data_IF_995002608714
#
_entry.id   IF_995002608714
#
_cell.length_a   1.000
_cell.length_b   1.000
_cell.length_c   1.000
_cell.angle_alpha   90.00
_cell.angle_beta   90.00
_cell.angle_gamma   90.00
#
_symmetry.space_group_name_H-M   'P 1'
#
loop_
_entity.id
_entity.type
_entity.pdbx_description
1 polymer ?
#
# COMPACT_ATOMS: atom_id res chain seq x y z
N UNK A 1 57.27 8.88 -10.97
CA UNK A 1 56.27 8.58 -12.96
C UNK A 1 55.24 7.97 -12.72
N UNK A 2 53.99 8.04 -12.51
CA UNK A 2 52.89 9.33 -12.91
C UNK A 2 52.39 8.22 -14.31
N UNK A 3 51.90 7.53 -14.34
CA UNK A 3 50.31 7.43 -15.31
C UNK A 3 49.02 6.84 -14.52
N UNK A 4 48.31 8.33 -14.78
CA UNK A 4 46.86 7.78 -14.63
C UNK A 4 47.00 6.61 -15.38
N UNK A 5 45.83 5.75 -14.73
CA UNK A 5 44.45 5.10 -15.52
C UNK A 5 43.44 5.96 -14.94
N UNK A 6 42.45 6.97 -15.91
CA UNK A 6 40.92 7.19 -15.87
C UNK A 6 39.93 6.09 -16.36
N UNK A 7 39.82 5.41 -14.87
CA UNK A 7 38.87 4.43 -15.39
C UNK A 7 36.65 4.81 -14.80
N UNK A 8 36.46 5.66 -15.97
CA UNK A 8 34.94 6.25 -16.07
C UNK A 8 34.63 4.76 -15.85
N UNK A 9 33.50 4.01 -14.60
CA UNK A 9 32.55 3.44 -14.48
C UNK A 9 31.78 4.21 -14.88
N UNK A 10 30.87 4.13 -15.92
CA UNK A 10 29.37 3.81 -16.22
C UNK A 10 28.83 3.41 -15.36
N UNK A 11 27.90 4.49 -14.52
CA UNK A 11 26.96 3.99 -13.91
C UNK A 11 25.79 4.40 -14.55
N UNK A 12 24.83 3.40 -15.45
CA UNK A 12 24.20 3.70 -16.05
C UNK A 12 23.29 3.70 -14.84
N UNK A 13 21.97 4.74 -15.11
CA UNK A 13 21.05 4.46 -13.84
C UNK A 13 20.57 2.97 -13.88
N UNK A 14 20.38 2.65 -12.77
CA UNK A 14 19.41 1.78 -12.89
C UNK A 14 17.46 2.28 -12.57
N UNK A 15 17.08 2.33 -14.14
CA UNK A 15 15.74 2.56 -14.09
C UNK A 15 15.41 1.66 -13.55
N UNK A 16 14.70 1.13 -12.47
CA UNK A 16 13.63 0.52 -12.28
C UNK A 16 13.26 0.13 -13.09
N UNK A 17 13.53 -0.62 -14.00
CA UNK A 17 12.18 -1.52 -14.98
C UNK A 17 11.77 -2.65 -14.69
N UNK A 18 10.44 -2.08 -13.94
CA UNK A 18 9.83 -3.42 -13.25
C UNK A 18 8.60 -2.67 -14.40
N UNK A 19 8.39 -3.59 -15.44
CA UNK A 19 6.95 -3.85 -15.96
C UNK A 19 6.00 -4.60 -15.16
N UNK A 20 5.03 -3.36 -14.21
CA UNK A 20 4.30 -3.96 -13.57
C UNK A 20 3.19 -3.35 -14.01
N UNK A 21 2.38 -3.94 -15.21
CA UNK A 21 1.46 -3.81 -15.77
C UNK A 21 -0.07 -4.34 -14.80
N UNK A 22 -0.82 -3.71 -14.46
CA UNK A 22 -2.03 -3.86 -13.85
C UNK A 22 -2.52 -4.27 -13.24
N UNK A 23 -3.48 -5.02 -12.03
CA UNK A 23 -4.08 -3.89 -11.11
C UNK A 23 -5.18 -4.75 -10.57
N UNK A 24 -5.46 -4.37 -9.04
CA UNK A 24 -6.03 -4.75 -8.47
C UNK A 24 -7.74 -5.64 -8.97
N UNK A 25 -7.97 -6.58 -8.93
CA UNK A 25 -8.72 -7.38 -10.00
C UNK A 25 -10.13 -7.33 -8.23
N UNK A 26 -9.63 -7.49 -7.31
CA UNK A 26 -10.49 -7.40 -6.45
C UNK A 26 -11.36 -5.99 -6.04
N UNK A 27 -10.50 -5.34 -6.00
CA UNK A 27 -10.73 -3.36 -5.43
C UNK A 27 -11.53 -2.87 -6.71
N UNK A 28 -10.95 -2.90 -8.07
CA UNK A 28 -11.12 -1.89 -9.18
C UNK A 28 -12.47 -2.41 -10.08
N UNK A 29 -12.71 -3.77 -10.16
CA UNK A 29 -13.66 -4.60 -10.83
C UNK A 29 -15.12 -4.68 -10.20
N UNK A 30 -15.13 -3.72 -9.45
CA UNK A 30 -16.98 -4.25 -8.64
C UNK A 30 -17.47 -2.97 -8.41
N UNK A 31 -16.77 -1.70 -8.83
CA UNK A 31 -17.57 -0.67 -8.97
C UNK A 31 -17.87 -0.73 -10.45
N UNK A 32 -18.05 -1.85 -11.20
CA UNK A 32 -18.69 -2.00 -12.71
C UNK A 32 -20.16 -2.46 -12.67
N UNK A 33 -20.82 -2.55 -11.82
CA UNK A 33 -22.03 -3.16 -11.59
C UNK A 33 -23.17 -2.44 -11.06
N UNK A 34 -23.49 -1.24 -11.36
CA UNK A 34 -24.57 -0.47 -11.08
C UNK A 34 -25.20 0.11 -12.51
N UNK A 35 -26.29 -0.26 -12.64
CA UNK A 35 -27.45 0.17 -14.38
C UNK A 35 -27.84 1.32 -13.76
N UNK A 36 -27.34 2.31 -14.73
CA UNK A 36 -27.29 3.69 -14.74
C UNK A 36 -29.02 3.91 -14.30
N UNK A 37 -28.69 5.10 -12.75
CA UNK A 37 -29.45 6.01 -12.97
C UNK A 37 -29.10 6.93 -12.34
N UNK A 38 -28.45 8.50 -11.92
CA UNK A 38 -28.63 9.31 -11.61
C UNK A 38 -28.20 10.44 -12.74
N UNK A 39 -29.02 11.18 -12.73
CA UNK A 39 -28.72 12.83 -13.00
C UNK A 39 -28.14 13.50 -12.08
N UNK A 40 -27.24 14.23 -12.56
CA UNK A 40 -26.27 15.50 -12.03
C UNK A 40 -26.89 16.27 -11.25
N UNK A 41 -26.96 16.19 -10.29
CA UNK A 41 -27.61 17.42 -9.25
C UNK A 41 -26.66 18.43 -8.49
N UNK A 42 -26.22 19.15 -9.56
CA UNK A 42 -25.78 20.70 -9.04
C UNK A 42 -26.07 21.17 -7.61
N UNK A 43 -25.07 21.57 -6.48
CA UNK A 43 -25.07 21.43 -5.44
C UNK A 43 -24.47 22.77 -5.15
N UNK A 44 -23.44 23.92 -6.26
CA UNK A 44 -23.57 25.19 -5.61
C UNK A 44 -25.50 25.68 -4.95
N UNK A 45 -24.77 25.71 -3.14
CA UNK A 45 -25.90 26.80 -3.30
C UNK A 45 -24.82 27.53 -1.84
N UNK A 46 -25.17 28.84 -2.19
CA UNK A 46 -24.71 29.71 -1.15
C UNK A 46 -26.17 29.92 -0.26
N UNK A 47 -25.75 30.12 1.15
CA UNK A 47 -26.68 30.54 1.91
C UNK A 47 -26.30 31.59 2.62
N UNK A 48 -27.01 32.87 2.19
CA UNK A 48 -26.70 34.65 3.31
C UNK A 48 -28.00 33.87 4.12
N UNK A 49 -27.60 34.00 5.25
CA UNK A 49 -28.97 33.87 6.28
C UNK A 49 -29.06 34.78 7.75
N UNK A 50 -28.39 35.55 7.87
CA UNK A 50 -28.87 36.41 8.78
C UNK A 50 -28.93 35.47 10.81
N UNK A 51 -28.56 36.90 11.50
CA UNK A 51 -28.19 36.95 12.75
C UNK A 51 -29.45 36.36 13.50
N UNK A 52 -28.69 35.93 14.60
CA UNK A 52 -29.61 35.89 15.93
C UNK A 52 -28.43 36.04 17.68
N UNK A 53 -29.33 36.87 17.68
CA UNK A 53 -28.18 38.07 19.30
C UNK A 53 -28.13 36.65 20.31
N UNK A 54 -27.51 37.08 21.13
CA UNK A 54 -26.78 36.25 22.12
C UNK A 54 -27.67 36.31 23.42
N UNK A 55 -27.90 35.35 24.34
CA UNK A 55 -28.83 35.59 25.95
C UNK A 55 -27.88 35.66 26.60
N UNK A 56 -27.74 36.94 27.71
CA UNK A 56 -26.90 37.48 28.48
C UNK A 56 -27.46 36.51 29.91
N UNK A 57 -26.66 35.97 30.79
CA UNK A 57 -26.85 36.03 32.69
C UNK A 57 -25.54 35.77 33.33
N UNK A 58 -26.03 35.74 34.93
CA UNK A 58 -24.87 36.58 34.84
C UNK A 58 -23.79 36.21 35.94
N UNK A 59 -22.42 37.19 36.21
CA UNK A 59 -21.29 37.05 37.06
C UNK A 59 -21.75 36.99 38.27
N UNK A 60 -21.04 35.92 39.01
CA UNK A 60 -21.27 35.36 40.82
C UNK A 60 -19.79 35.40 41.45
N UNK A 61 -19.34 35.97 41.78
CA UNK A 61 -18.13 35.95 42.75
C UNK A 61 -17.93 34.53 43.33
N UNK A 62 -16.44 34.66 43.33
CA UNK A 62 -15.67 34.39 44.57
C UNK A 62 -15.20 32.74 45.44
N UNK A 63 -14.22 32.33 44.94
CA UNK A 63 -14.06 30.95 45.64
C UNK A 63 -12.35 30.55 45.09
N UNK A 64 -11.56 31.03 46.37
CA UNK A 64 -9.93 30.61 46.51
C UNK A 64 -10.07 29.02 46.57
N UNK A 65 -8.91 28.63 45.60
CA UNK A 65 -8.75 27.62 45.14
C UNK A 65 -7.45 27.08 44.28
N UNK A 66 -6.37 26.88 45.09
CA UNK A 66 -5.41 25.75 44.83
C UNK A 66 -4.89 25.64 43.31
N UNK A 67 -3.45 26.15 42.99
CA UNK A 67 -2.73 26.64 42.01
C UNK A 67 -3.00 24.69 41.82
N UNK A 68 -3.13 24.02 40.80
CA UNK A 68 -2.72 22.72 40.46
C UNK A 68 -1.41 22.77 39.26
N UNK A 69 -0.56 22.59 39.38
CA UNK A 69 0.81 22.47 38.30
C UNK A 69 0.12 21.24 37.30
N UNK A 70 -0.47 21.97 35.90
CA UNK A 70 -0.53 21.49 34.78
C UNK A 70 0.89 20.95 34.27
N UNK A 71 1.37 19.42 34.56
CA UNK A 71 2.10 19.35 34.24
C UNK A 71 1.41 18.32 32.74
N UNK A 72 2.60 19.15 31.95
CA UNK A 72 2.07 18.78 30.24
C UNK A 72 1.96 17.60 30.64
N UNK A 73 2.13 16.06 29.82
CA UNK A 73 2.20 15.15 29.21
C UNK A 73 3.80 15.02 28.18
N UNK A 74 4.74 14.88 29.49
CA UNK A 74 5.91 14.58 28.59
C UNK A 74 5.90 13.71 27.32
N UNK A 75 6.25 13.99 26.63
CA UNK A 75 6.38 12.99 24.85
C UNK A 75 6.96 12.25 25.41
N UNK A 76 6.74 11.19 25.77
CA UNK A 76 6.90 9.65 26.02
C UNK A 76 7.37 9.39 24.30
N UNK A 77 9.05 9.53 24.38
CA UNK A 77 9.62 8.91 22.87
C UNK A 77 9.61 7.89 23.41
N UNK A 78 8.87 6.97 22.54
CA UNK A 78 8.66 5.64 22.22
C UNK A 78 10.27 5.12 21.92
N UNK A 79 11.01 4.79 22.97
CA UNK A 79 11.94 3.87 22.85
C UNK A 79 12.39 3.54 21.74
N UNK A 80 13.02 3.44 20.79
CA UNK A 80 13.27 2.66 19.22
C UNK A 80 13.37 1.13 19.80
N UNK A 81 12.27 0.46 19.56
CA UNK A 81 12.22 -1.13 19.76
C UNK A 81 13.80 -1.45 18.60
N UNK A 82 14.30 -2.50 18.72
CA UNK A 82 15.48 -2.67 18.86
C UNK A 82 15.22 -3.41 17.06
N UNK A 83 15.89 -2.69 16.05
CA UNK A 83 16.08 -3.15 14.81
C UNK A 83 16.10 -4.77 14.55
N UNK A 84 15.33 -5.31 14.20
CA UNK A 84 14.80 -7.02 14.25
C UNK A 84 16.46 -7.88 13.05
N UNK A 85 16.47 -8.31 13.69
CA UNK A 85 17.66 -9.53 12.92
C UNK A 85 17.41 -9.71 11.31
N UNK A 86 18.05 -8.61 10.78
CA UNK A 86 17.40 -9.16 9.27
C UNK A 86 17.52 -11.15 8.58
N UNK A 87 16.91 -11.18 8.40
CA UNK A 87 16.40 -12.99 8.07
C UNK A 87 17.20 -13.20 6.84
N UNK A 88 17.88 -14.28 7.13
CA UNK A 88 18.26 -15.14 6.08
C UNK A 88 17.49 -15.34 4.71
N UNK A 89 18.10 -14.95 3.72
CA UNK A 89 16.88 -15.45 2.54
C UNK A 89 18.01 -15.88 1.03
N UNK A 90 17.71 -17.07 1.05
CA UNK A 90 18.70 -17.48 -0.35
C UNK A 90 17.93 -16.87 -1.43
N UNK A 91 19.70 -16.87 -2.25
CA UNK A 91 18.93 -16.50 -3.62
C UNK A 91 18.40 -17.41 -4.62
N UNK A 92 18.53 -18.32 -3.87
CA UNK A 92 17.84 -19.80 -4.41
C UNK A 92 16.36 -19.14 -4.41
N UNK A 93 16.04 -19.11 -3.47
CA UNK A 93 14.43 -17.99 -3.52
C UNK A 93 14.04 -17.19 -4.45
N UNK A 94 15.10 -16.62 -5.27
CA UNK A 94 14.42 -15.73 -6.17
C UNK A 94 14.79 -16.14 -7.46
N UNK A 95 14.74 -17.45 -7.92
CA UNK A 95 15.13 -17.92 -9.14
C UNK A 95 13.63 -17.76 -10.12
N UNK A 96 13.70 -17.36 -11.21
CA UNK A 96 12.52 -16.84 -12.23
C UNK A 96 12.02 -18.24 -12.25
N UNK A 97 12.43 -19.74 -12.51
CA UNK A 97 11.87 -20.64 -13.02
C UNK A 97 11.47 -21.62 -12.27
N UNK A 98 10.65 -21.82 -11.15
CA UNK A 98 10.04 -22.95 -10.11
C UNK A 98 9.15 -23.61 -10.77
N UNK A 99 9.34 -25.16 -10.48
CA UNK A 99 8.58 -26.14 -11.19
C UNK A 99 7.65 -26.11 -10.49
N UNK A 100 6.37 -26.74 -11.25
CA UNK A 100 5.28 -26.43 -11.24
C UNK A 100 4.94 -27.36 -9.72
N UNK A 101 4.48 -27.04 -8.61
CA UNK A 101 4.26 -27.87 -7.19
C UNK A 101 3.20 -28.72 -7.10
N UNK A 102 2.17 -28.01 -8.32
CA UNK A 102 0.22 -28.87 -7.98
C UNK A 102 -0.11 -28.18 -6.46
N UNK A 103 -0.02 -27.14 -6.13
CA UNK A 103 -0.51 -26.28 -5.64
C UNK A 103 -1.68 -26.24 -5.73
N UNK A 104 -3.08 -26.28 -5.04
CA UNK A 104 -4.25 -25.48 -5.08
C UNK A 104 -5.17 -24.81 -4.34
N UNK A 105 -5.54 -23.93 -4.47
CA UNK A 105 -6.56 -23.08 -3.92
C UNK A 105 -7.43 -24.04 -3.79
N UNK A 106 -8.29 -23.60 -2.21
CA UNK A 106 -9.52 -24.19 -1.85
C UNK A 106 -10.60 -23.65 -2.73
N UNK A 107 -11.80 -24.35 -2.68
CA UNK A 107 -12.87 -23.77 -3.68
C UNK A 107 -13.43 -23.07 -2.63
N UNK A 108 -14.00 -22.17 -2.80
CA UNK A 108 -14.68 -20.79 -2.49
C UNK A 108 -14.07 -19.98 -1.07
N UNK A 109 -12.60 -20.28 -1.76
CA UNK A 109 -11.52 -19.66 -0.73
C UNK A 109 -12.36 -18.02 -0.81
N UNK A 110 -12.18 -17.63 0.97
CA UNK A 110 -13.01 -16.17 0.34
C UNK A 110 -11.85 -15.15 0.87
N UNK A 111 -10.90 -15.52 -0.29
CA UNK A 111 -9.88 -14.24 -0.69
C UNK A 111 -9.16 -14.76 -2.57
N UNK A 112 -10.61 -14.92 -2.68
CA UNK A 112 -10.15 -15.71 -4.14
C UNK A 112 -9.81 -16.89 -4.16
N UNK A 113 -10.83 -17.75 -5.29
CA UNK A 113 -10.10 -19.31 -5.51
C UNK A 113 -9.09 -19.05 -7.18
N UNK A 114 -9.24 -18.44 -8.01
CA UNK A 114 -8.78 -18.16 -9.23
C UNK A 114 -7.28 -17.45 -9.29
N UNK A 115 -6.39 -18.15 -9.40
CA UNK A 115 -4.83 -17.63 -9.67
C UNK A 115 -5.10 -16.49 -10.58
N UNK A 116 -6.03 -16.46 -11.67
CA UNK A 116 -5.80 -15.97 -13.31
C UNK A 116 -5.69 -14.51 -12.68
N UNK A 117 -6.56 -14.19 -11.56
CA UNK A 117 -6.72 -12.76 -10.81
C UNK A 117 -5.24 -12.00 -10.41
N UNK A 118 -4.22 -12.63 -10.32
CA UNK A 118 -2.88 -12.46 -9.69
C UNK A 118 -2.12 -12.25 -11.31
N UNK A 119 -2.85 -12.01 -12.21
CA UNK A 119 -2.08 -12.24 -13.68
C UNK A 119 -2.25 -13.30 -14.69
N UNK A 120 -1.62 -13.16 -15.96
CA UNK A 120 -2.14 -14.01 -17.15
C UNK A 120 -0.83 -14.55 -16.54
N UNK A 121 -1.03 -15.80 -16.58
CA UNK A 121 0.23 -16.66 -16.47
C UNK A 121 0.59 -17.29 -14.86
N UNK A 122 -0.09 -16.55 -14.24
CA UNK A 122 0.43 -16.46 -12.74
C UNK A 122 0.15 -18.18 -12.49
N UNK A 123 1.65 -18.61 -11.51
CA UNK A 123 1.11 -19.86 -11.32
C UNK A 123 0.98 -19.94 -9.85
N UNK A 124 0.75 -20.46 -8.73
CA UNK A 124 0.51 -21.25 -7.94
C UNK A 124 1.11 -21.88 -6.86
N UNK A 125 2.48 -21.37 -6.26
CA UNK A 125 3.84 -22.23 -5.95
C UNK A 125 3.12 -22.83 -4.57
N UNK A 126 3.21 -22.12 -3.70
CA UNK A 126 1.75 -22.41 -2.38
C UNK A 126 0.68 -21.71 -1.71
N UNK A 127 -0.09 -22.17 -0.90
CA UNK A 127 -1.08 -21.14 -0.10
C UNK A 127 -0.96 -21.88 1.49
N UNK A 128 -0.86 -20.66 2.38
CA UNK A 128 -1.07 -21.18 3.94
C UNK A 128 -1.78 -19.75 4.79
N UNK A 129 -2.44 -20.84 5.21
CA UNK A 129 -2.94 -20.40 6.40
C UNK A 129 -1.92 -19.66 7.63
N UNK A 130 -2.03 -18.64 8.39
CA UNK A 130 -1.03 -17.75 9.62
C UNK A 130 -1.99 -18.24 10.56
N UNK A 131 -1.59 -19.35 11.39
CA UNK A 131 -1.80 -20.04 12.70
C UNK A 131 -0.84 -19.52 13.27
N UNK A 132 -1.34 -18.75 14.49
CA UNK A 132 -0.35 -18.23 15.79
C UNK A 132 1.01 -17.48 15.22
N UNK A 133 1.13 -16.88 14.43
CA UNK A 133 2.41 -16.68 13.29
C UNK A 133 3.15 -17.16 12.45
N UNK A 134 2.67 -18.74 12.68
CA UNK A 134 3.07 -19.78 11.81
C UNK A 134 2.47 -20.58 10.24
N UNK A 135 3.05 -20.54 9.18
CA UNK A 135 2.48 -20.83 8.44
C UNK A 135 2.19 -22.49 8.28
N UNK A 136 0.47 -22.48 8.22
CA UNK A 136 -0.07 -24.18 8.10
C UNK A 136 -0.99 -24.24 6.70
N UNK A 137 -0.34 -25.43 6.17
CA UNK A 137 -0.69 -25.59 4.41
C UNK A 137 -2.36 -25.56 4.05
N UNK A 138 -2.38 -24.90 3.30
CA UNK A 138 -4.15 -25.15 3.30
C UNK A 138 -4.55 -25.58 1.44
N UNK A 139 -3.17 -25.56 0.63
CA UNK A 139 -2.83 -25.85 -0.69
C UNK A 139 -2.99 -27.74 -0.97
N UNK A 140 -3.25 -28.60 -0.10
CA UNK A 140 -2.91 -29.88 -0.01
C UNK A 140 -1.69 -30.12 -0.39
N UNK A 141 -0.54 -29.55 -0.36
CA UNK A 141 0.70 -30.02 -0.13
C UNK A 141 1.26 -30.09 1.59
N UNK A 142 2.48 -30.59 1.65
CA UNK A 142 2.73 -31.00 3.27
C UNK A 142 3.45 -29.49 3.52
N UNK A 143 4.73 -30.08 4.29
CA UNK A 143 5.30 -29.22 5.59
C UNK A 143 5.75 -27.99 4.32
N UNK A 144 5.71 -26.15 5.07
CA UNK A 144 6.34 -25.19 4.23
C UNK A 144 7.71 -25.35 4.01
N UNK A 145 7.68 -24.92 2.43
CA UNK A 145 9.22 -24.84 1.74
C UNK A 145 9.88 -23.93 2.16
N UNK A 146 11.45 -24.10 2.79
CA UNK A 146 12.25 -23.01 3.05
C UNK A 146 12.31 -21.66 2.63
N UNK A 147 12.07 -22.02 1.30
CA UNK A 147 12.00 -20.66 0.78
C UNK A 147 10.58 -19.65 1.43
N UNK A 148 9.41 -20.52 1.60
CA UNK A 148 8.25 -19.37 1.75
C UNK A 148 8.70 -19.44 3.69
N UNK A 149 9.27 -20.14 4.18
CA UNK A 149 9.50 -19.70 6.04
C UNK A 149 10.74 -18.34 5.68
N UNK A 150 11.71 -18.25 4.71
CA UNK A 150 12.01 -17.18 4.88
C UNK A 150 11.45 -15.80 4.48
N UNK A 151 10.25 -16.33 3.44
CA UNK A 151 9.54 -14.93 2.97
C UNK A 151 8.80 -14.35 3.66
N UNK A 152 7.77 -15.46 4.79
CA UNK A 152 7.32 -15.39 5.99
C UNK A 152 8.12 -14.75 7.10
N UNK A 153 9.38 -15.01 7.05
CA UNK A 153 10.23 -14.35 8.23
C UNK A 153 10.31 -12.68 8.04
N UNK A 154 10.63 -12.72 6.67
CA UNK A 154 10.81 -11.02 6.68
C UNK A 154 9.32 -10.22 6.40
N UNK A 155 8.73 -10.67 6.30
CA UNK A 155 7.15 -9.97 6.63
C UNK A 155 7.44 -9.87 7.96
N UNK A 156 7.37 -11.43 8.62
CA UNK A 156 7.27 -10.62 10.12
C UNK A 156 8.03 -10.19 10.98
N UNK A 157 9.70 -9.90 10.51
CA UNK A 157 10.04 -9.00 10.58
C UNK A 157 10.04 -7.39 10.31
N UNK A 158 9.40 -7.15 9.32
CA UNK A 158 8.91 -5.86 8.73
C UNK A 158 8.23 -5.12 9.35
N UNK A 159 6.52 -5.48 9.36
CA UNK A 159 5.50 -5.38 10.35
C UNK A 159 5.26 -6.48 11.06
N UNK A 160 5.73 -5.94 12.48
CA UNK A 160 5.45 -7.73 13.89
C UNK A 160 4.05 -7.60 13.72
N UNK A 161 3.22 -6.16 14.28
CA UNK A 161 2.08 -5.41 14.39
C UNK A 161 1.09 -5.85 14.01
N UNK A 162 1.39 -6.22 12.16
CA UNK A 162 0.37 -6.19 11.68
C UNK A 162 -0.02 -7.81 11.10
N UNK A 163 0.90 -8.75 11.85
CA UNK A 163 0.61 -10.50 11.55
C UNK A 163 -0.99 -10.75 12.38
N UNK A 164 -1.66 -9.77 13.51
CA UNK A 164 -2.82 -10.20 13.30
C UNK A 164 -4.01 -9.77 13.05
N UNK A 165 -3.66 -9.43 11.48
CA UNK A 165 -4.80 -8.76 10.44
C UNK A 165 -4.51 -10.16 9.84
N UNK A 166 -3.08 -10.51 9.21
CA UNK A 166 -2.93 -11.28 8.24
C UNK A 166 -2.88 -13.01 8.10
N UNK A 167 -4.46 -13.42 7.66
CA UNK A 167 -4.93 -15.06 7.72
C UNK A 167 -4.19 -15.73 7.02
N UNK A 168 -3.71 -15.09 5.28
CA UNK A 168 -3.25 -15.99 4.55
C UNK A 168 -1.66 -15.24 4.04
N UNK A 169 -1.20 -15.81 4.04
CA UNK A 169 -0.04 -16.19 2.97
C UNK A 169 0.20 -16.88 1.36
N UNK A 170 -0.07 -16.68 0.44
CA UNK A 170 -0.10 -16.71 -1.10
C UNK A 170 1.46 -16.67 -1.77
N UNK A 171 1.81 -17.62 -2.21
CA UNK A 171 2.92 -17.48 -2.84
C UNK A 171 3.34 -18.17 -4.42
N UNK A 172 3.25 -17.24 -4.99
CA UNK A 172 2.82 -17.83 -6.63
C UNK A 172 4.02 -17.34 -7.66
N UNK A 173 4.17 -17.52 -8.84
CA UNK A 173 5.09 -17.06 -10.07
C UNK A 173 4.53 -16.10 -11.08
N UNK A 174 4.89 -15.23 -11.60
CA UNK A 174 4.66 -14.04 -11.87
C UNK A 174 5.52 -14.43 -13.53
N UNK A 175 5.07 -14.44 -14.16
CA UNK A 175 5.73 -14.20 -15.63
C UNK A 175 6.59 -12.93 -15.85
N UNK A 176 8.29 -13.88 -15.80
CA UNK A 176 9.01 -12.77 -15.44
C UNK A 176 9.65 -12.30 -16.75
N UNK A 177 9.15 -12.71 -17.80
CA UNK A 177 9.46 -12.43 -19.62
C UNK A 177 7.62 -11.95 -20.17
N UNK A 178 7.40 -11.17 -19.35
CA UNK A 178 5.65 -10.89 -20.20
C UNK A 178 5.54 -10.26 -21.20
N UNK A 179 4.73 -10.85 -22.69
CA UNK A 179 4.46 -10.79 -23.66
C UNK A 179 3.94 -8.91 -23.35
N UNK A 180 3.91 -8.27 -24.73
CA UNK A 180 3.63 -6.89 -24.31
C UNK A 180 1.88 -6.99 -24.26
N UNK A 181 1.31 -6.43 -23.62
CA UNK A 181 -0.31 -5.82 -23.48
C UNK A 181 -0.75 -7.21 -22.06
N UNK A 182 0.15 -8.50 -21.58
CA UNK A 182 -0.06 -9.13 -20.73
C UNK A 182 -0.02 -8.54 -19.49
N UNK A 183 -1.40 -8.90 -18.50
CA UNK A 183 -1.71 -7.97 -17.26
C UNK A 183 -0.69 -9.47 -16.54
N UNK A 184 0.52 -8.69 -15.37
CA UNK A 184 1.47 -8.86 -14.21
C UNK A 184 0.62 -8.54 -13.34
N UNK A 185 0.83 -9.31 -12.05
CA UNK A 185 1.03 -8.77 -10.52
C UNK A 185 2.18 -9.29 -10.20
N UNK A 186 3.00 -9.00 -9.18
CA UNK A 186 3.86 -9.56 -8.22
C UNK A 186 3.91 -9.35 -6.52
N UNK A 187 2.61 -8.72 -6.43
CA UNK A 187 1.72 -8.80 -4.78
C UNK A 187 0.70 -8.40 -4.99
N UNK A 188 -0.11 -8.73 -4.18
CA UNK A 188 -1.05 -8.31 -3.60
C UNK A 188 -1.99 -8.65 -2.32
N UNK A 189 -2.40 -7.46 -1.55
CA UNK A 189 -3.26 -7.63 -0.37
C UNK A 189 -4.60 -7.68 -0.58
N UNK A 190 -5.09 -8.10 -0.33
CA UNK A 190 -6.75 -8.61 -0.59
C UNK A 190 -7.42 -9.13 1.10
N UNK A 191 -8.58 -8.04 1.27
CA UNK A 191 -9.32 -8.39 2.31
C UNK A 191 -9.95 -9.38 1.95
N UNK A 192 -10.65 -10.04 3.31
CA UNK A 192 -11.41 -11.23 2.82
C UNK A 192 -13.25 -11.21 3.11
N UNK A 193 -13.64 -11.21 1.71
CA UNK A 193 -14.86 -11.46 1.15
C UNK A 193 -15.45 -12.27 2.00
N UNK A 194 -16.80 -11.84 2.76
CA UNK A 194 -17.73 -12.21 3.34
C UNK A 194 -19.22 -12.35 3.00
N UNK A 195 -19.24 -12.01 1.47
CA UNK A 195 -20.38 -12.04 1.09
C UNK A 195 -20.05 -10.89 -0.62
N UNK A 196 -20.90 -11.16 -1.51
CA UNK A 196 -20.80 -10.33 -2.53
C UNK A 196 -20.31 -8.84 -2.66
N UNK A 197 -19.37 -8.26 -2.51
CA UNK A 197 -18.93 -7.30 -2.33
C UNK A 197 -18.96 -6.60 -1.10
N UNK A 198 -18.82 -7.58 -0.40
CA UNK A 198 -18.81 -7.14 1.38
C UNK A 198 -17.42 -8.15 1.77
N UNK A 199 -16.92 -7.12 2.90
CA UNK A 199 -15.25 -7.14 2.67
C UNK A 199 -15.10 -6.89 4.77
N UNK A 200 -14.29 -8.00 4.84
CA UNK A 200 -13.89 -8.03 6.72
C UNK A 200 -12.46 -7.37 6.61
N UNK A 201 -12.16 -6.15 6.93
CA UNK A 201 -10.99 -5.40 6.96
C UNK A 201 -10.46 -5.85 7.90
N UNK A 202 -10.47 -6.92 8.51
CA UNK A 202 -9.78 -7.64 10.02
C UNK A 202 -8.76 -8.65 9.52
N UNK A 203 -9.22 -9.51 8.39
CA UNK A 203 -8.65 -10.22 8.03
C UNK A 203 -8.33 -10.33 6.52
N UNK A 204 -6.79 -10.39 6.34
CA UNK A 204 -5.99 -10.06 4.92
C UNK A 204 -5.36 -11.30 4.60
N UNK A 205 -5.29 -11.89 2.99
CA UNK A 205 -4.15 -12.57 2.24
C UNK A 205 -3.14 -10.99 1.58
N UNK A 206 -1.99 -11.29 1.95
CA UNK A 206 -1.04 -11.22 1.24
C UNK A 206 -0.25 -12.23 0.62
N UNK A 207 -0.35 -11.84 -1.02
CA UNK A 207 0.35 -12.12 -2.34
C UNK A 207 1.85 -11.96 -2.65
N UNK A 208 2.64 -12.86 -2.62
CA UNK A 208 3.84 -12.49 -3.35
C UNK A 208 4.31 -13.59 -4.57
N UNK A 209 5.11 -12.62 -5.43
CA UNK A 209 5.81 -13.24 -6.51
C UNK A 209 7.33 -13.02 -6.19
N UNK A 210 7.41 -13.62 -5.56
CA UNK A 210 9.29 -13.38 -5.08
C UNK A 210 10.28 -14.06 -6.76
N UNK A 211 10.01 -14.55 -7.90
CA UNK A 211 10.52 -15.45 -9.19
C UNK A 211 11.08 -14.25 -9.68
N UNK A 212 12.42 -14.48 -9.83
CA UNK A 212 13.06 -13.35 -10.73
C UNK A 212 13.47 -11.98 -10.25
N UNK A 213 12.67 -11.79 -9.20
CA UNK A 213 13.13 -10.19 -8.39
C UNK A 213 14.67 -10.34 -7.38
N UNK A 214 15.33 -9.38 -7.43
CA UNK A 214 16.29 -8.98 -6.80
C UNK A 214 15.74 -8.82 -5.41
N UNK A 215 16.72 -8.47 -3.88
CA UNK A 215 16.45 -8.19 -2.61
C UNK A 215 15.87 -7.37 -2.88
N UNK A 216 16.03 -5.41 -3.36
CA UNK A 216 15.47 -4.61 -3.07
C UNK A 216 14.17 -4.85 -4.14
N UNK A 217 13.86 -5.06 -4.99
CA UNK A 217 12.57 -5.65 -5.52
C UNK A 217 11.62 -5.91 -4.68
N UNK A 218 12.00 -7.32 -3.85
CA UNK A 218 11.74 -7.98 -2.90
C UNK A 218 10.98 -7.34 -1.78
N UNK A 219 12.37 -6.32 -1.23
CA UNK A 219 12.17 -5.53 -0.18
C UNK A 219 11.06 -4.70 -0.35
N UNK A 220 10.70 -3.83 -1.73
CA UNK A 220 10.06 -2.74 -2.12
C UNK A 220 8.41 -2.86 -2.28
N UNK A 221 8.34 -5.00 -2.73
CA UNK A 221 7.43 -5.41 -3.02
C UNK A 221 6.55 -5.79 -1.37
N UNK A 222 7.39 -6.20 -0.33
CA UNK A 222 7.01 -6.52 1.19
C UNK A 222 6.43 -5.27 2.05
N UNK A 223 7.09 -3.92 1.32
CA UNK A 223 6.79 -2.97 2.27
C UNK A 223 5.84 -2.60 1.45
N UNK A 224 4.87 -2.23 -0.23
CA UNK A 224 4.11 -1.77 -0.66
C UNK A 224 2.89 -2.88 0.07
N UNK A 225 3.05 -4.07 -0.04
CA UNK A 225 1.88 -5.13 0.09
C UNK A 225 1.46 -4.66 1.80
N UNK A 226 2.30 -4.42 2.12
CA UNK A 226 2.06 -4.17 4.08
C UNK A 226 1.53 -2.73 4.10
N UNK A 227 1.86 -1.92 3.27
CA UNK A 227 1.05 -0.54 3.19
C UNK A 227 -0.10 -0.70 2.90
N UNK A 228 -0.89 -1.43 2.23
CA UNK A 228 -2.01 -1.81 2.16
C UNK A 228 -2.92 -2.29 3.18
N UNK A 229 -2.39 -3.37 3.82
CA UNK A 229 -2.80 -3.65 5.51
C UNK A 229 -2.71 -2.70 6.37
N UNK A 230 -1.75 -1.88 6.24
CA UNK A 230 -1.78 -0.80 7.26
C UNK A 230 -2.82 0.23 7.61
N UNK A 231 -2.90 0.77 5.95
CA UNK A 231 -3.81 1.58 5.70
C UNK A 231 -5.12 1.57 5.75
N UNK A 232 -5.57 0.12 5.34
CA UNK A 232 -6.80 -0.18 5.29
C UNK A 232 -7.52 -1.35 5.96
N UNK A 233 -6.82 -1.91 6.87
CA UNK A 233 -7.52 -2.19 8.05
C UNK A 233 -8.39 -2.23 8.75
N UNK A 234 -9.53 -2.59 9.75
CA UNK A 234 -10.44 -2.16 10.19
C UNK A 234 -10.19 -1.27 11.69
N UNK A 235 -8.97 -0.87 11.75
CA UNK A 235 -9.32 0.16 12.72
C UNK A 235 -8.36 1.90 11.72
N UNK A 236 -8.29 1.59 10.25
CA UNK A 236 -8.21 2.72 9.61
C UNK A 236 -9.60 2.86 8.99
N UNK A 237 -10.78 2.01 9.09
CA UNK A 237 -12.06 1.85 8.41
C UNK A 237 -13.12 1.49 8.48
N UNK A 238 -14.58 1.53 8.73
CA UNK A 238 -15.89 1.53 8.92
C UNK A 238 -16.58 0.43 7.78
N UNK A 239 -16.34 -0.77 8.79
CA UNK A 239 -16.72 -1.93 8.05
C UNK A 239 -18.47 -1.80 7.88
N UNK A 240 -18.79 -2.57 6.88
CA UNK A 240 -20.40 -2.34 6.46
C UNK A 240 -20.92 -0.82 5.87
N UNK A 241 -19.98 0.41 5.30
CA UNK A 241 -20.21 1.27 4.85
C UNK A 241 -20.42 1.61 3.49
N UNK A 242 -21.07 1.50 2.74
CA UNK A 242 -21.07 1.46 1.20
C UNK A 242 -21.23 2.88 0.92
N UNK A 243 -20.30 3.04 -0.33
CA UNK A 243 -20.05 4.34 -1.18
C UNK A 243 -21.36 5.28 -1.00
N UNK A 244 -22.12 5.43 -0.74
CA UNK A 244 -23.77 6.25 -1.08
C UNK A 244 -23.24 7.30 0.29
N UNK A 245 -22.96 6.44 1.73
CA UNK A 245 -23.11 6.85 3.02
C UNK A 245 -21.90 7.52 3.35
N UNK A 246 -20.93 6.85 2.78
CA UNK A 246 -19.17 7.36 2.94
C UNK A 246 -18.86 8.83 3.04
N UNK A 247 -18.57 9.02 4.35
CA UNK A 247 -18.52 10.76 4.61
C UNK A 247 -17.11 11.38 4.10
N UNK A 248 -16.44 10.43 3.99
CA UNK A 248 -14.61 10.54 3.44
C UNK A 248 -14.91 10.04 2.55
N UNK A 249 -14.04 9.22 2.31
CA UNK A 249 -13.50 8.00 1.00
C UNK A 249 -13.89 6.73 0.82
N UNK A 250 -14.67 6.36 -0.21
CA UNK A 250 -14.78 4.83 -0.25
C UNK A 250 -13.96 4.82 -1.26
N UNK A 251 -13.34 3.15 -0.65
CA UNK A 251 -11.73 2.71 -1.56
C UNK A 251 -12.66 1.56 -1.99
N UNK A 252 -13.61 1.10 -2.51
CA UNK A 252 -14.13 0.05 -3.43
C UNK A 252 -14.68 -1.22 -1.86
N UNK A 253 -13.76 -1.57 -0.69
CA UNK A 253 -13.91 -2.56 0.36
C UNK A 253 -14.92 -1.89 1.45
N UNK A 254 -14.62 -0.30 1.67
CA UNK A 254 -15.08 0.05 2.93
C UNK A 254 -15.11 1.62 2.75
N UNK A 255 -15.35 2.01 4.00
CA UNK A 255 -15.27 3.74 4.29
C UNK A 255 -14.03 4.16 5.54
N UNK A 256 -12.96 5.02 4.49
CA UNK A 256 -12.12 5.78 5.53
C UNK A 256 -12.32 6.19 6.74
N UNK A 257 -11.55 6.06 7.73
CA UNK A 257 -11.64 6.50 9.03
C UNK A 257 -10.88 8.16 8.86
N UNK A 258 -12.01 9.29 8.84
CA UNK A 258 -11.50 10.38 8.95
C UNK A 258 -9.83 10.66 9.41
N UNK A 259 -9.55 10.12 10.51
CA UNK A 259 -8.11 10.13 10.73
C UNK A 259 -7.04 8.80 10.48
N UNK A 260 -7.29 8.39 9.24
CA UNK A 260 -7.16 7.17 8.89
C UNK A 260 -5.79 7.83 8.21
N UNK A 261 -4.70 6.42 7.97
CA UNK A 261 -3.50 7.07 7.15
C UNK A 261 -3.68 7.35 5.79
N UNK A 262 -4.07 6.78 5.52
CA UNK A 262 -4.68 7.11 4.01
C UNK A 262 -4.88 8.00 3.60
N UNK A 263 -6.35 8.47 4.23
CA UNK A 263 -7.04 9.69 4.35
C UNK A 263 -6.02 10.91 4.54
N UNK A 264 -5.39 10.88 5.96
CA UNK A 264 -4.43 12.08 5.67
C UNK A 264 -3.37 11.93 4.89
N UNK A 265 -2.88 11.09 4.24
CA UNK A 265 -1.93 11.00 3.17
C UNK A 265 -2.47 11.34 1.84
N UNK A 266 -4.07 11.04 1.26
CA UNK A 266 -4.67 11.66 0.22
C UNK A 266 -5.08 13.35 0.44
N UNK A 267 -5.53 13.56 1.20
CA UNK A 267 -5.88 15.00 1.97
C UNK A 267 -4.32 15.85 1.74
N UNK A 268 -3.56 15.45 2.02
CA UNK A 268 -2.27 16.32 2.24
C UNK A 268 -1.70 16.74 0.96
N UNK A 269 -1.17 15.39 0.19
CA UNK A 269 -0.54 15.00 -1.17
C UNK A 269 -1.54 15.16 -2.75
N UNK A 270 -2.92 15.22 -2.70
CA UNK A 270 -3.88 15.42 -3.15
C UNK A 270 -4.77 16.15 -3.36
N UNK A 271 -4.45 17.41 -4.78
CA UNK A 271 -4.98 18.56 -4.65
C UNK A 271 -6.39 18.37 -5.58
N UNK A 272 -7.20 19.20 -5.45
CA UNK A 272 -8.55 18.94 -6.47
C UNK A 272 -8.50 18.74 -7.84
N UNK A 273 -7.07 19.48 -8.83
CA UNK A 273 -7.07 19.37 -10.21
C UNK A 273 -6.15 17.18 -9.99
N UNK A 274 -5.42 17.30 -9.48
CA UNK A 274 -5.26 15.65 -9.31
C UNK A 274 -6.37 14.36 -9.53
N UNK A 275 -7.25 14.83 -8.32
CA UNK A 275 -8.45 14.37 -8.21
C UNK A 275 -9.16 14.25 -9.67
N UNK A 276 -9.35 15.51 -10.23
CA UNK A 276 -10.26 15.64 -11.06
C UNK A 276 -9.66 14.81 -12.21
N UNK A 277 -8.60 14.99 -12.13
CA UNK A 277 -8.02 14.42 -13.76
C UNK A 277 -8.08 12.37 -13.88
N UNK A 278 -7.86 12.02 -12.44
CA UNK A 278 -7.81 10.88 -11.88
C UNK A 278 -9.25 9.94 -12.41
N UNK A 279 -10.39 11.16 -11.61
CA UNK A 279 -11.37 10.64 -11.82
C UNK A 279 -11.95 10.53 -13.14
N UNK A 280 -11.53 11.27 -13.70
CA UNK A 280 -11.77 11.42 -15.36
C UNK A 280 -10.99 10.08 -16.27
N UNK A 281 -9.93 9.80 -15.91
CA UNK A 281 -9.54 8.40 -16.01
C UNK A 281 -10.20 6.87 -15.63
N UNK A 282 -10.65 7.33 -14.23
CA UNK A 282 -10.97 6.03 -14.05
C UNK A 282 -12.33 5.66 -14.01
N UNK A 283 -13.10 6.97 -14.32
CA UNK A 283 -14.75 7.03 -15.03
C UNK A 283 -15.02 6.14 -16.50
N UNK A 284 -13.59 5.81 -16.82
CA UNK A 284 -13.87 5.28 -18.60
C UNK A 284 -14.26 3.86 -18.57
N UNK A 285 -15.82 3.59 -19.14
CA UNK A 285 -16.88 2.69 -19.17
C UNK A 285 -15.80 1.09 -19.71
N UNK A 286 -14.72 1.08 -20.57
CA UNK A 286 -13.72 -0.07 -21.14
C UNK A 286 -12.36 0.08 -20.29
N UNK A 287 -12.23 -1.24 -19.67
CA UNK A 287 -11.12 -1.23 -19.20
C UNK A 287 -9.90 -0.87 -20.16
N UNK A 288 -9.97 -1.10 -21.55
CA UNK A 288 -8.86 -0.40 -22.63
C UNK A 288 -8.69 0.60 -22.54
N UNK A 289 -10.00 1.01 -22.71
CA UNK A 289 -9.75 3.09 -22.57
C UNK A 289 -9.26 3.36 -21.12
N UNK A 290 -9.60 2.42 -19.58
CA UNK A 290 -9.19 3.58 -18.85
C UNK A 290 -7.62 3.05 -18.42
N UNK A 291 -6.79 1.87 -18.81
CA UNK A 291 -5.44 1.52 -19.27
C UNK A 291 -5.28 3.02 -19.76
N UNK A 292 -5.44 3.22 -21.04
CA UNK A 292 -4.98 4.31 -21.73
C UNK A 292 -5.26 5.59 -20.79
N UNK A 293 -6.45 5.93 -20.67
CA UNK A 293 -6.31 7.46 -19.53
C UNK A 293 -6.16 7.12 -18.41
N UNK A 294 -5.39 6.38 -18.21
CA UNK A 294 -4.00 6.07 -16.76
C UNK A 294 -2.80 6.32 -17.32
N UNK A 295 -2.35 5.75 -18.22
CA UNK A 295 -1.25 6.31 -18.94
C UNK A 295 -1.38 8.27 -19.80
N UNK A 296 -2.22 8.21 -20.10
CA UNK A 296 -2.36 9.56 -20.43
C UNK A 296 -2.80 10.63 -18.92
N UNK A 297 -2.80 9.96 -17.84
CA UNK A 297 -2.86 10.77 -16.64
C UNK A 297 -1.21 10.81 -16.03
N UNK A 298 -0.53 9.84 -15.66
CA UNK A 298 0.62 9.05 -15.34
C UNK A 298 1.66 9.86 -16.05
N UNK A 299 1.26 9.73 -17.85
CA UNK A 299 2.27 11.09 -18.32
C UNK A 299 2.28 12.48 -18.39
N UNK A 300 1.29 13.18 -18.21
CA UNK A 300 0.84 14.48 -17.45
C UNK A 300 1.29 15.04 -15.96
N UNK A 301 1.12 13.90 -15.50
CA UNK A 301 1.47 14.07 -13.52
C UNK A 301 2.49 13.39 -13.64
N UNK A 302 3.52 13.22 -14.08
CA UNK A 302 4.93 12.46 -14.07
C UNK A 302 5.55 12.51 -12.58
N UNK A 303 5.94 13.90 -12.51
CA UNK A 303 6.35 14.48 -11.60
C UNK A 303 5.77 13.88 -9.90
N UNK A 304 4.37 14.16 -10.08
CA UNK A 304 3.59 13.75 -8.77
C UNK A 304 3.96 12.28 -8.15
N UNK A 305 4.21 11.28 -9.15
CA UNK A 305 4.51 9.69 -8.76
C UNK A 305 5.77 9.09 -8.72
N UNK A 306 5.71 7.70 -8.13
CA UNK A 306 6.94 7.49 -7.58
C UNK A 306 7.26 6.45 -8.56
N UNK A 307 6.26 5.55 -9.39
CA UNK A 307 6.47 4.71 -10.83
C UNK A 307 4.76 5.11 -11.37
N UNK A 308 4.23 4.34 -12.55
CA UNK A 308 3.47 4.45 -13.63
C UNK A 308 2.56 3.54 -12.41
N UNK A 309 2.80 2.96 -11.73
CA UNK A 309 1.65 2.12 -11.46
C UNK A 309 0.91 3.08 -10.01
N UNK A 310 1.84 3.75 -9.10
CA UNK A 310 1.38 4.41 -8.46
C UNK A 310 0.35 5.44 -8.43
N UNK A 311 0.41 6.22 -10.04
CA UNK A 311 -0.62 6.55 -10.96
C UNK A 311 -2.13 6.12 -11.06
N UNK A 312 -1.91 4.67 -10.85
CA UNK A 312 -3.12 3.60 -11.42
C UNK A 312 -4.33 3.68 -10.68
N UNK A 313 -4.35 4.27 -9.21
CA UNK A 313 -4.85 4.13 -7.79
C UNK A 313 -4.48 4.85 -6.66
N UNK A 314 -5.01 6.30 -6.46
CA UNK A 314 -5.02 6.13 -4.89
C UNK A 314 -4.12 5.66 -3.88
N UNK A 315 -5.16 4.49 -3.60
CA UNK A 315 -4.51 3.31 -2.68
C UNK A 315 -3.02 2.90 -3.26
N UNK A 316 -3.11 3.03 -4.61
CA UNK A 316 -1.10 2.63 -4.85
C UNK A 316 -0.30 3.39 -5.14
N UNK A 317 -0.39 4.78 -4.91
CA UNK A 317 0.20 6.02 -4.59
C UNK A 317 0.71 5.98 -2.86
N UNK A 318 -0.19 5.77 -2.53
CA UNK A 318 0.25 5.58 -0.43
C UNK A 318 1.22 4.34 -0.82
N UNK A 319 0.63 2.98 -1.60
CA UNK A 319 1.69 2.26 -0.91
C UNK A 319 2.98 2.39 -1.87
N UNK A 320 3.03 2.66 -2.98
CA UNK A 320 4.47 3.17 -3.80
C UNK A 320 5.22 4.46 -3.25
N UNK A 321 4.62 5.15 -2.31
CA UNK A 321 5.53 6.35 -1.65
C UNK A 321 5.58 5.73 -0.75
N UNK A 322 5.06 4.71 0.17
CA UNK A 322 5.15 4.05 1.41
C UNK A 322 7.20 3.59 1.54
N UNK A 323 6.85 2.55 -0.18
CA UNK A 323 7.58 1.51 -0.40
C UNK A 323 9.21 2.75 -0.56
N UNK A 324 8.69 2.85 -1.02
CA UNK A 324 10.17 4.22 -1.36
C UNK A 324 10.76 4.56 -0.14
N UNK A 325 9.76 5.42 0.73
CA UNK A 325 9.97 5.83 2.07
C UNK A 325 10.71 5.01 2.97
N UNK A 326 10.17 3.34 2.74
CA UNK A 326 10.73 2.32 3.86
C UNK A 326 11.93 1.69 3.33
N UNK A 327 12.14 1.73 2.15
CA UNK A 327 12.94 0.95 1.38
C UNK A 327 14.34 1.51 0.52
N UNK A 328 14.36 2.92 0.84
CA UNK A 328 15.35 3.80 0.43
C UNK A 328 15.60 5.00 1.73
N UNK A 329 17.22 5.33 1.95
CA UNK A 329 17.24 5.66 2.77
C UNK A 329 16.92 7.67 2.04
N UNK A 330 17.04 8.52 2.94
CA UNK A 330 16.75 9.61 2.84
C UNK A 330 17.85 10.72 1.51
N UNK A 331 18.85 10.32 2.02
CA UNK A 331 20.19 10.23 1.06
C UNK A 331 20.53 9.95 -0.64
N UNK A 332 19.86 8.39 -0.51
CA UNK A 332 20.06 7.77 -1.81
C UNK A 332 19.44 8.59 -2.78
N UNK A 333 20.18 8.45 -4.03
CA UNK A 333 20.05 9.40 -4.80
C UNK A 333 18.56 9.45 -5.69
N UNK A 334 17.80 8.29 -5.75
CA UNK A 334 16.65 7.61 -6.27
C UNK A 334 15.76 8.36 -5.57
N UNK A 335 15.55 8.72 -4.01
CA UNK A 335 14.91 9.71 -3.40
C UNK A 335 14.59 10.45 -2.87
N UNK A 336 16.42 10.95 -2.96
CA UNK A 336 16.67 12.50 -2.76
C UNK A 336 17.06 13.43 -4.59
N UNK A 337 16.09 12.98 -5.37
CA UNK A 337 16.11 13.57 -6.61
C UNK A 337 14.73 13.61 -6.39
N UNK A 338 13.48 12.80 -5.95
CA UNK A 338 12.41 13.18 -6.36
C UNK A 338 11.98 14.52 -6.23
N UNK A 339 11.06 15.11 -7.05
CA UNK A 339 10.54 16.44 -7.70
C UNK A 339 9.85 16.68 -6.49
N UNK A 340 10.04 18.00 -5.69
CA UNK A 340 9.22 18.53 -4.20
C UNK A 340 8.61 20.29 -4.74
N UNK A 341 9.25 20.76 -5.79
CA UNK A 341 8.43 21.82 -6.14
C UNK A 341 7.06 21.95 -5.44
N UNK A 342 5.94 21.68 -5.87
CA UNK A 342 4.27 21.03 -5.55
C UNK A 342 4.48 20.49 -4.47
N UNK A 343 3.40 20.16 -3.64
CA UNK A 343 2.60 19.71 -2.48
C UNK A 343 2.12 18.28 -3.37
N UNK A 344 1.92 18.16 -4.56
CA UNK A 344 1.75 16.73 -5.50
C UNK A 344 2.63 15.90 -5.71
N UNK A 345 3.80 16.84 -5.72
CA UNK A 345 5.38 16.18 -5.90
C UNK A 345 5.13 14.66 -5.41
N UNK A 346 5.90 14.04 -6.04
CA UNK A 346 6.15 12.56 -5.57
C UNK A 346 7.34 12.42 -3.80
N UNK A 347 8.07 13.52 -4.47
CA UNK A 347 9.18 13.88 -3.09
C UNK A 347 8.80 14.45 -1.69
N UNK A 348 7.56 15.26 -1.96
CA UNK A 348 6.31 15.24 -1.15
C UNK A 348 5.53 14.75 -0.17
N UNK A 349 5.31 14.10 -1.37
CA UNK A 349 4.35 12.49 -1.12
C UNK A 349 5.11 11.73 0.31
N UNK A 350 6.75 11.43 -0.60
CA UNK A 350 7.56 10.68 0.69
C UNK A 350 7.80 11.06 1.31
N UNK A 351 8.07 12.57 1.56
CA UNK A 351 8.56 13.33 2.87
C UNK A 351 7.34 13.39 3.74
N UNK A 352 6.15 12.64 3.74
CA UNK A 352 4.56 12.82 4.48
C UNK A 352 4.93 12.01 5.40
N UNK A 353 5.82 10.92 5.06
CA UNK A 353 5.49 9.75 6.36
C UNK A 353 6.86 10.16 7.21
N UNK A 354 7.64 11.13 6.96
CA UNK A 354 8.70 11.50 8.02
C UNK A 354 8.13 12.40 8.82
N UNK A 355 6.71 13.11 8.76
CA UNK A 355 5.60 14.07 9.51
C UNK A 355 5.23 13.11 10.13
N UNK A 356 4.16 12.15 9.64
CA UNK A 356 3.53 10.94 10.12
C UNK A 356 4.33 9.76 11.02
N UNK A 357 5.58 9.50 11.09
CA UNK A 357 6.17 8.94 11.62
C UNK A 357 5.99 8.52 13.02
N UNK A 358 5.40 9.49 13.82
CA UNK A 358 5.05 9.26 15.12
C UNK A 358 3.95 8.15 15.18
N UNK A 359 3.30 7.64 14.04
CA UNK A 359 1.95 7.06 14.28
C UNK A 359 2.42 5.87 13.22
N UNK A 360 3.65 6.21 12.50
CA UNK A 360 3.65 4.48 11.53
C UNK A 360 5.04 3.65 12.08
N UNK A 361 5.95 4.53 12.70
CA UNK A 361 7.11 3.91 13.36
C UNK A 361 7.36 2.43 14.09
N UNK A 362 5.91 2.42 15.01
CA UNK A 362 5.48 1.49 16.10
C UNK A 362 5.62 0.50 15.48
N UNK A 363 5.04 0.64 14.32
CA UNK A 363 4.61 -0.91 12.96
C UNK A 363 5.91 -1.18 12.60
N UNK A 364 6.13 -0.28 11.89
CA UNK A 364 7.15 -0.62 10.84
C UNK A 364 8.51 0.16 10.81
N UNK A 365 8.65 0.87 11.46
CA UNK A 365 10.33 1.81 11.79
C UNK A 365 11.78 0.83 11.97
N UNK A 366 11.62 -0.34 12.77
CA UNK A 366 12.53 -0.94 12.95
C UNK A 366 12.87 -2.11 11.69
N UNK A 367 11.48 -2.15 11.48
CA UNK A 367 11.60 -2.82 9.99
C UNK A 367 11.84 -2.14 8.59
N UNK A 368 11.53 -1.08 8.47
CA UNK A 368 12.22 -0.56 7.17
C UNK A 368 13.48 -0.84 7.06
N UNK A 369 14.27 -0.14 8.46
CA UNK A 369 15.40 -0.24 9.00
C UNK A 369 16.30 -1.41 8.62
N UNK A 370 15.65 -2.42 8.50
CA UNK A 370 15.78 -3.94 8.51
C UNK A 370 15.81 -4.14 6.90
N UNK A 371 14.26 -3.95 6.48
CA UNK A 371 14.46 -4.09 4.79
C UNK A 371 15.34 -3.69 3.97
N UNK A 372 15.93 -1.68 4.15
CA UNK A 372 17.00 -1.14 3.75
C UNK A 372 18.36 -2.07 3.50
N UNK A 373 18.43 -2.73 5.18
CA UNK A 373 20.00 -3.38 5.07
C UNK A 373 19.73 -4.78 3.98
N UNK A 374 18.25 -5.42 4.22
CA UNK A 374 17.56 -7.04 3.75
C UNK A 374 17.90 -6.52 1.67
N UNK A 375 17.50 -5.21 1.30
CA UNK A 375 18.20 -4.29 -0.38
C UNK A 375 19.44 -4.92 -0.74
N UNK A 376 20.04 -4.16 0.12
CA UNK A 376 22.01 -3.79 -0.52
C UNK A 376 22.53 -5.21 -0.14
N UNK A 377 22.19 -6.53 0.72
CA UNK A 377 22.64 -7.61 0.73
C UNK A 377 22.99 -8.58 -0.12
#
# INVERSE_FOLDING_TARGET
MSTRGTSTGRWAGVGVAGVIILSLASIGAHALLIPGFIQAADASSRSTGALSTPTTVPSGQGGTGSLSSTSSPAATDLAPTAVPAMPAYDRACLRRDNPATGAKIPANDPFGDDIADLGDKAELQRLYAVQSGALVPLDGLGAPRPCDEQLWSLVKATAPTLLGHIDELLVFDADPDPATGEFIIEGESAPKETAPDTFDDDHWRVSFAPNGLDRGELAWLVAHELAHVASLNKDQMLSGVGADVCATWYTGTGCLLADSFLRRYLSNTWDDALWDDWDKADGKSTEKARRAAYQDFYDNHSDSFITEYAAWHPLEDFAESFAMWCTYDEDEPDRANLPTAERTDSGNKVAWFDAARRDLLPAFGPGCTMLRQFAVS
#
